data_IF_322297109104
#
_entry.id   IF_322297109104
#
_cell.length_a   1.000
_cell.length_b   1.000
_cell.length_c   1.000
_cell.angle_alpha   90.00
_cell.angle_beta   90.00
_cell.angle_gamma   90.00
#
_symmetry.space_group_name_H-M   'P 1'
#
loop_
_entity.id
_entity.type
_entity.pdbx_description
1 polymer ?
#
# COMPACT_ATOMS: atom_id res chain seq x y z
N UNK A 1 1.33 15.27 -14.68
CA UNK A 1 1.12 13.56 -14.39
C UNK A 1 2.48 12.60 -14.52
N UNK A 2 3.39 12.27 -13.74
CA UNK A 2 4.39 11.86 -14.60
C UNK A 2 3.68 10.51 -14.71
N UNK A 3 4.90 9.95 -15.92
CA UNK A 3 4.44 8.44 -17.02
C UNK A 3 4.22 7.53 -15.69
N UNK A 4 2.77 6.77 -15.36
CA UNK A 4 2.94 5.46 -15.02
C UNK A 4 3.81 4.72 -15.38
N UNK A 5 4.62 3.70 -14.24
CA UNK A 5 5.45 2.69 -14.62
C UNK A 5 5.12 1.53 -14.02
N UNK A 6 4.79 0.20 -14.58
CA UNK A 6 4.51 -1.18 -13.57
C UNK A 6 5.12 -1.19 -12.62
N UNK A 7 4.63 -1.27 -11.26
CA UNK A 7 5.48 -1.40 -10.11
C UNK A 7 5.35 -3.43 -10.13
N UNK A 8 6.67 -3.64 -9.41
CA UNK A 8 6.76 -5.09 -9.30
C UNK A 8 6.17 -5.17 -8.17
N UNK A 9 5.50 -6.31 -7.70
CA UNK A 9 4.70 -6.89 -6.85
C UNK A 9 5.79 -7.66 -5.98
N UNK A 10 5.75 -7.67 -4.44
CA UNK A 10 6.98 -7.97 -3.74
C UNK A 10 6.53 -9.37 -3.54
N UNK A 11 6.75 -10.50 -3.94
CA UNK A 11 6.15 -11.84 -4.06
C UNK A 11 6.49 -12.88 -2.64
N UNK A 12 7.85 -12.50 -2.07
CA UNK A 12 7.56 -13.68 -0.44
C UNK A 12 8.31 -12.75 0.20
N UNK A 13 8.14 -13.03 1.45
CA UNK A 13 9.02 -12.31 2.78
C UNK A 13 8.19 -11.30 3.57
N UNK A 14 6.97 -10.68 2.78
CA UNK A 14 6.28 -9.41 3.00
C UNK A 14 4.56 -9.80 3.28
N UNK A 15 4.52 -8.81 4.58
CA UNK A 15 2.97 -9.16 4.42
C UNK A 15 2.06 -9.01 3.35
N UNK A 16 0.76 -9.60 3.53
CA UNK A 16 -0.15 -10.04 2.60
C UNK A 16 -0.67 -8.70 2.48
N UNK A 17 -0.85 -7.82 3.10
CA UNK A 17 -1.66 -6.26 2.64
C UNK A 17 -0.56 -5.62 2.40
N UNK A 18 0.59 -5.39 2.58
CA UNK A 18 1.76 -4.98 1.81
C UNK A 18 1.39 -5.68 0.54
N UNK A 19 1.92 -6.66 -0.03
CA UNK A 19 1.65 -7.26 -1.60
C UNK A 19 0.13 -6.76 -2.02
N UNK A 20 -1.03 -7.20 -0.96
CA UNK A 20 -2.27 -6.48 -2.02
C UNK A 20 -1.94 -4.68 -2.30
N UNK A 21 -1.48 -4.22 -1.46
CA UNK A 21 -1.31 -2.15 -1.66
C UNK A 21 -0.65 -2.34 -2.81
N UNK A 22 0.65 -3.10 -3.28
CA UNK A 22 1.39 -3.18 -4.31
C UNK A 22 0.40 -3.32 -5.51
N UNK A 23 -0.87 -4.13 -5.27
CA UNK A 23 -1.41 -5.07 -6.74
C UNK A 23 -2.23 -3.96 -7.04
N UNK A 24 -3.00 -3.02 -5.98
CA UNK A 24 -3.59 -1.79 -6.14
C UNK A 24 -3.47 -1.01 -7.13
N UNK A 25 -1.84 -0.49 -6.52
CA UNK A 25 -1.33 0.70 -7.49
C UNK A 25 -1.25 0.14 -8.98
N UNK A 26 -0.76 -0.88 -9.07
CA UNK A 26 -0.84 -1.25 -10.28
C UNK A 26 -2.17 -1.10 -11.29
N UNK A 27 -3.06 -1.76 -10.58
CA UNK A 27 -4.73 -2.20 -11.43
C UNK A 27 -5.25 -0.40 -11.46
N UNK A 28 -4.68 0.64 -10.09
CA UNK A 28 -5.39 1.77 -10.59
C UNK A 28 -4.16 2.99 -10.88
N UNK A 29 -3.27 2.18 -11.58
CA UNK A 29 -2.22 3.01 -12.53
C UNK A 29 -1.48 4.20 -11.34
N UNK A 30 -1.23 3.93 -9.89
CA UNK A 30 -0.80 4.91 -9.48
C UNK A 30 0.79 4.85 -8.69
N UNK A 31 1.40 5.63 -9.15
CA UNK A 31 2.55 5.62 -9.00
C UNK A 31 3.06 6.53 -7.10
N UNK A 32 4.41 5.60 -6.53
CA UNK A 32 4.75 5.71 -5.04
C UNK A 32 4.26 7.14 -4.84
N UNK A 33 5.08 8.42 -5.47
CA UNK A 33 5.05 9.58 -5.23
C UNK A 33 3.39 10.11 -5.56
N UNK A 34 2.40 9.79 -6.15
CA UNK A 34 0.85 9.93 -6.14
C UNK A 34 0.30 9.53 -4.53
N UNK A 35 0.70 7.49 -4.47
CA UNK A 35 0.20 7.23 -3.41
C UNK A 35 0.62 8.21 -1.82
N UNK A 36 1.81 8.14 -1.64
CA UNK A 36 2.50 8.53 -0.21
C UNK A 36 1.95 10.16 -0.43
N UNK A 37 1.57 10.99 -1.51
CA UNK A 37 1.11 12.16 -1.45
C UNK A 37 -0.29 12.19 -0.97
N UNK A 38 -1.02 11.41 -1.36
CA UNK A 38 -2.84 11.24 -1.02
C UNK A 38 -2.42 10.42 0.30
N UNK A 39 -1.64 9.97 1.09
CA UNK A 39 -1.70 8.99 2.10
C UNK A 39 -0.83 10.04 3.33
N UNK A 40 -0.60 10.55 2.81
CA UNK A 40 0.50 11.81 4.03
C UNK A 40 1.36 11.16 4.60
N UNK A 41 2.15 9.94 3.67
CA UNK A 41 3.38 9.37 4.10
C UNK A 41 4.58 9.71 3.45
N UNK A 42 5.82 9.37 4.11
CA UNK A 42 6.87 9.20 3.59
C UNK A 42 7.17 8.27 1.72
N UNK A 43 7.91 8.57 1.00
CA UNK A 43 8.24 7.17 -0.04
C UNK A 43 9.02 6.47 0.59
N UNK A 44 9.68 6.77 1.24
CA UNK A 44 10.85 5.88 2.39
C UNK A 44 9.67 4.77 3.33
N UNK A 45 9.12 5.08 3.39
CA UNK A 45 7.77 4.28 4.46
C UNK A 45 6.91 2.75 3.38
N UNK A 46 6.77 3.41 1.83
CA UNK A 46 6.18 2.02 0.76
C UNK A 46 7.81 1.74 0.79
N UNK A 47 8.99 2.43 0.76
CA UNK A 47 10.27 1.24 0.19
C UNK A 47 10.58 0.56 1.12
N UNK A 48 10.52 1.05 2.50
CA UNK A 48 10.95 0.09 3.65
C UNK A 48 9.56 -1.06 3.85
N UNK A 49 8.45 -0.99 3.54
CA UNK A 49 7.92 -2.18 3.23
C UNK A 49 7.93 -2.89 2.36
N UNK A 50 8.18 -3.09 1.07
CA UNK A 50 9.03 -3.86 0.18
C UNK A 50 10.19 -4.32 0.75
N UNK A 51 10.95 -4.02 1.47
CA UNK A 51 12.26 -4.66 1.85
C UNK A 51 12.58 -5.31 3.19
N UNK A 52 11.71 -4.43 4.15
CA UNK A 52 12.40 -5.20 5.61
C UNK A 52 11.04 -5.12 6.85
N UNK A 53 10.63 -4.27 6.97
CA UNK A 53 9.24 -3.55 7.94
C UNK A 53 8.09 -3.84 6.83
N UNK A 54 7.50 -4.22 8.31
CA UNK A 54 5.87 -4.59 8.37
C UNK A 54 5.40 -3.56 9.06
N UNK A 55 4.33 -2.69 7.80
CA UNK A 55 3.64 -1.38 8.48
C UNK A 55 2.93 -2.16 9.58
N UNK A 56 2.74 -0.17 10.53
CA UNK A 56 2.37 -0.36 11.34
C UNK A 56 0.51 0.15 11.25
N UNK A 57 -0.70 -0.04 12.02
CA UNK A 57 -1.45 -0.20 11.65
C UNK A 57 -2.18 1.16 11.14
N UNK A 58 -1.57 2.29 11.68
CA UNK A 58 -1.75 3.59 11.38
C UNK A 58 -1.27 4.11 10.02
N UNK A 59 -0.44 3.45 8.99
CA UNK A 59 -0.09 3.82 8.10
C UNK A 59 -0.63 2.78 6.78
N UNK A 60 -1.16 1.55 7.44
CA UNK A 60 -2.11 0.66 6.56
C UNK A 60 -2.78 1.37 6.14
N UNK A 61 -3.91 1.86 7.66
CA UNK A 61 -5.14 2.48 7.15
C UNK A 61 -5.36 3.84 6.48
N UNK A 62 -4.08 4.83 6.43
CA UNK A 62 -4.17 6.22 5.50
C UNK A 62 -3.44 5.60 3.77
N UNK A 63 -3.16 4.49 4.10
CA UNK A 63 -2.55 4.17 2.29
C UNK A 63 -3.84 3.49 1.75
N UNK A 64 -4.51 2.77 2.66
CA UNK A 64 -5.61 1.71 2.11
C UNK A 64 -6.97 3.17 1.72
N UNK A 65 -7.26 4.00 2.58
CA UNK A 65 -7.76 5.12 2.90
C UNK A 65 -7.57 5.87 1.30
N UNK A 66 -6.01 6.03 1.10
CA UNK A 66 -6.22 7.28 -0.03
C UNK A 66 -5.94 6.36 -1.68
N UNK A 67 -6.16 5.11 -1.35
CA UNK A 67 -6.28 4.12 -2.38
C UNK A 67 -7.89 3.71 -2.92
N UNK A 68 -9.05 4.65 -2.43
CA UNK A 68 -10.82 4.48 -2.40
C UNK A 68 -11.06 3.38 -1.48
N UNK A 69 -10.12 2.75 -0.40
CA UNK A 69 -10.74 1.59 0.14
C UNK A 69 -11.04 1.79 1.81
N UNK A 70 -11.52 1.08 3.27
CA UNK A 70 -11.67 1.43 4.45
C UNK A 70 -11.58 -0.19 4.77
N UNK A 71 -10.93 0.50 6.11
CA UNK A 71 -11.06 -0.55 6.82
C UNK A 71 -12.00 -1.18 7.80
N UNK A 72 -12.47 -2.32 7.83
CA UNK A 72 -13.99 -2.48 8.78
C UNK A 72 -13.03 -3.79 9.72
N UNK A 73 -13.95 -3.58 10.84
CA UNK A 73 -13.45 -5.16 11.90
C UNK A 73 -14.73 -5.61 11.63
N UNK A 74 -14.81 -7.15 11.58
CA UNK A 74 -15.87 -8.00 11.00
C UNK A 74 -15.39 -8.81 12.11
N UNK A 75 -16.53 -9.54 12.73
CA UNK A 75 -16.80 -10.60 13.45
C UNK A 75 -16.93 -11.65 12.63
N UNK A 76 -15.69 -12.06 13.05
CA UNK A 76 -15.72 -13.62 12.25
C UNK A 76 -16.33 -14.86 13.41
N UNK A 77 -17.38 -15.31 12.29
CA UNK A 77 -18.37 -16.68 13.22
C UNK A 77 -17.47 -17.62 13.05
N UNK A 78 -16.84 -17.98 13.99
CA UNK A 78 -16.40 -19.26 14.22
C UNK A 78 -17.12 -20.48 14.10
#
# INVERSE_FOLDING_TARGET
MRRFHEITVPKSGVSWIVRWVFEQMNDQRIGHGDLTERAGISENTITKWRKRSSPNFATVEAVVNALGYEIKLVRVRQ
#
